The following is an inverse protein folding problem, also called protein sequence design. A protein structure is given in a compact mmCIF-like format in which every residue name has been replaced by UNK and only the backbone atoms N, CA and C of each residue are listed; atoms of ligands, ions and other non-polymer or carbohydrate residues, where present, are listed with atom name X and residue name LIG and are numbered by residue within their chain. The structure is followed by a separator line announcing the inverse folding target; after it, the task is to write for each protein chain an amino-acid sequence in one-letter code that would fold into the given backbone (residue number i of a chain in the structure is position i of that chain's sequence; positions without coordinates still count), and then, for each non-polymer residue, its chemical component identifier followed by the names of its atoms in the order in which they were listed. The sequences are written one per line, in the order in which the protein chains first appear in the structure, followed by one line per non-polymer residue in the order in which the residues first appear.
data_IF_891365443434
#
_entry.id   IF_891365443434
#
_cell.length_a   1.000
_cell.length_b   1.000
_cell.length_c   1.000
_cell.angle_alpha   90.00
_cell.angle_beta   90.00
_cell.angle_gamma   90.00
#
_symmetry.space_group_name_H-M   'P 1'
#
loop_
_entity.id
_entity.type
_entity.pdbx_description
1 polymer ?
#
# COMPACT_ATOMS: atom_id res chain seq x y z
N UNK A 1 -31.03 -19.51 83.52
CA UNK A 1 -29.60 -20.56 82.59
C UNK A 1 -30.24 -20.77 81.69
N UNK A 2 -29.32 -20.12 80.56
CA UNK A 2 -28.80 -19.90 79.01
C UNK A 2 -29.50 -19.67 77.91
N UNK A 3 -29.92 -18.18 77.58
CA UNK A 3 -30.14 -17.83 76.73
C UNK A 3 -28.89 -17.37 75.63
N UNK A 4 -28.19 -18.08 75.50
CA UNK A 4 -26.87 -17.74 74.85
C UNK A 4 -26.29 -18.76 73.65
N UNK A 5 -27.55 -19.80 72.94
CA UNK A 5 -26.94 -20.51 71.95
C UNK A 5 -27.83 -20.28 70.93
N UNK A 6 -28.34 -19.20 70.46
CA UNK A 6 -29.48 -19.65 69.05
C UNK A 6 -28.58 -18.51 68.43
N UNK A 7 -27.54 -17.67 68.44
CA UNK A 7 -27.75 -16.40 67.73
C UNK A 7 -25.91 -17.37 66.95
N UNK A 8 -25.62 -17.86 66.82
CA UNK A 8 -24.58 -18.56 66.28
C UNK A 8 -24.71 -19.11 64.55
N UNK A 9 -26.12 -19.12 64.31
CA UNK A 9 -26.36 -20.25 63.30
C UNK A 9 -27.26 -19.52 61.70
N UNK A 10 -27.15 -18.20 61.96
CA UNK A 10 -27.98 -16.95 61.04
C UNK A 10 -27.09 -16.26 59.49
N UNK A 11 -25.57 -16.03 60.33
CA UNK A 11 -24.55 -15.36 59.42
C UNK A 11 -23.57 -16.46 58.84
N UNK A 12 -23.85 -17.50 58.29
CA UNK A 12 -23.05 -18.63 57.74
C UNK A 12 -23.85 -18.51 55.82
N UNK A 13 -24.74 -17.85 55.93
CA UNK A 13 -26.09 -18.23 54.26
C UNK A 13 -26.13 -17.00 53.29
N UNK A 14 -25.26 -16.21 53.65
CA UNK A 14 -25.41 -15.01 52.80
C UNK A 14 -24.34 -14.17 52.14
N UNK A 15 -23.26 -15.38 51.63
CA UNK A 15 -21.93 -14.83 51.42
C UNK A 15 -21.48 -15.93 50.42
N UNK A 16 -23.02 -16.08 49.11
CA UNK A 16 -22.53 -16.83 47.69
C UNK A 16 -23.31 -16.54 47.15
N UNK A 17 -23.47 -15.28 46.18
CA UNK A 17 -24.13 -14.58 44.80
C UNK A 17 -23.08 -12.94 44.67
N UNK A 18 -21.75 -13.37 44.71
CA UNK A 18 -21.02 -12.66 43.45
C UNK A 18 -20.20 -13.49 42.96
N UNK A 19 -20.69 -14.47 42.25
CA UNK A 19 -19.55 -15.05 41.49
C UNK A 19 -19.64 -14.28 40.44
N UNK A 20 -18.27 -13.29 39.85
CA UNK A 20 -18.10 -12.39 38.96
C UNK A 20 -18.86 -13.07 37.79
N UNK A 21 -19.17 -12.01 36.82
CA UNK A 21 -18.94 -11.97 35.65
C UNK A 21 -17.79 -11.42 35.23
N UNK A 22 -16.54 -12.34 34.86
CA UNK A 22 -15.22 -12.23 34.45
C UNK A 22 -15.68 -12.03 33.33
N UNK A 23 -15.67 -10.87 32.92
CA UNK A 23 -15.57 -10.15 31.59
C UNK A 23 -14.17 -10.53 30.90
N UNK A 24 -14.53 -11.73 30.37
CA UNK A 24 -13.09 -12.25 29.57
C UNK A 24 -13.16 -11.26 28.48
N UNK A 25 -12.42 -10.46 28.55
CA UNK A 25 -11.94 -9.66 27.10
C UNK A 25 -11.55 -10.35 26.41
N UNK A 26 -12.17 -11.01 25.46
CA UNK A 26 -11.59 -11.71 24.15
C UNK A 26 -10.84 -10.87 23.55
N UNK A 27 -9.73 -10.86 23.37
CA UNK A 27 -8.75 -9.97 23.11
C UNK A 27 -9.16 -10.62 21.38
N UNK A 28 -9.94 -10.13 20.37
CA UNK A 28 -10.24 -10.57 19.09
C UNK A 28 -8.59 -10.68 18.51
N UNK A 29 -8.39 -11.53 17.74
CA UNK A 29 -7.06 -11.44 17.33
C UNK A 29 -7.01 -10.57 16.25
N UNK A 30 -5.99 -9.76 15.81
CA UNK A 30 -6.12 -8.51 15.16
C UNK A 30 -6.28 -9.73 13.26
N UNK A 31 -7.50 -8.40 12.85
CA UNK A 31 -7.55 -9.09 11.50
C UNK A 31 -6.50 -9.33 10.32
N UNK A 32 -6.32 -10.55 9.93
CA UNK A 32 -5.26 -10.02 8.59
C UNK A 32 -5.42 -9.33 7.58
N UNK A 33 -4.36 -8.61 6.96
CA UNK A 33 -4.57 -7.96 6.36
C UNK A 33 -3.57 -8.82 4.89
N UNK A 34 -4.51 -9.25 4.08
CA UNK A 34 -4.17 -10.20 2.83
C UNK A 34 -3.55 -8.95 1.73
N UNK A 35 -2.32 -9.59 1.04
CA UNK A 35 -2.09 -7.82 0.38
C UNK A 35 -1.22 -8.78 -0.54
N UNK A 36 -0.62 -8.04 -1.37
CA UNK A 36 -0.01 -8.34 -2.72
C UNK A 36 1.20 -7.64 -2.27
N UNK A 37 2.55 -7.95 -2.41
CA UNK A 37 4.32 -6.87 -3.06
C UNK A 37 4.22 -6.48 -4.52
N UNK A 38 4.12 -6.00 -4.81
CA UNK A 38 3.84 -5.17 -6.73
C UNK A 38 4.94 -4.56 -6.97
N UNK A 39 5.74 -5.15 -7.54
CA UNK A 39 7.08 -4.35 -8.38
C UNK A 39 7.06 -5.57 -9.56
N UNK A 40 5.97 -5.67 -10.69
CA UNK A 40 5.66 -6.57 -11.50
C UNK A 40 5.53 -7.91 -10.27
N UNK A 41 4.32 -8.08 -9.56
CA UNK A 41 4.32 -9.36 -8.56
C UNK A 41 5.38 -10.02 -7.99
N UNK A 42 5.73 -9.79 -6.77
CA UNK A 42 7.53 -10.23 -6.67
C UNK A 42 7.40 -11.52 -5.96
N UNK A 43 7.33 -12.59 -6.38
CA UNK A 43 6.95 -13.93 -6.00
C UNK A 43 8.33 -14.47 -5.10
N UNK A 44 7.95 -15.45 -3.91
CA UNK A 44 9.51 -15.81 -3.47
C UNK A 44 10.02 -15.30 -2.86
N UNK A 45 9.89 -13.65 -2.41
CA UNK A 45 10.42 -12.74 -1.43
C UNK A 45 9.92 -13.33 0.12
N UNK A 46 11.00 -13.02 0.98
CA UNK A 46 10.80 -13.29 2.37
C UNK A 46 10.50 -12.09 2.77
N UNK A 47 8.69 -12.97 3.79
CA UNK A 47 8.04 -11.72 5.10
C UNK A 47 8.18 -11.79 6.19
N UNK A 48 8.34 -10.71 7.00
CA UNK A 48 7.94 -11.69 8.53
C UNK A 48 6.68 -10.19 8.96
N UNK A 49 5.95 -10.39 9.90
CA UNK A 49 5.28 -9.83 10.39
C UNK A 49 4.81 -10.55 12.05
N UNK A 50 6.01 -9.82 12.88
CA UNK A 50 5.62 -10.34 14.58
C UNK A 50 6.29 -11.70 14.78
N UNK A 51 5.52 -12.75 14.76
CA UNK A 51 6.11 -14.08 14.60
C UNK A 51 5.90 -14.86 13.39
N UNK A 52 4.76 -14.19 12.96
CA UNK A 52 4.85 -14.74 11.07
C UNK A 52 5.67 -14.70 10.69
N UNK A 53 6.35 -15.54 9.94
CA UNK A 53 6.94 -15.48 8.51
C UNK A 53 6.51 -16.41 7.24
N UNK A 54 6.97 -15.63 6.15
CA UNK A 54 7.28 -16.35 5.25
C UNK A 54 7.80 -16.03 3.64
N UNK A 55 7.35 -16.80 2.46
CA UNK A 55 7.67 -16.04 1.33
C UNK A 55 6.40 -15.68 0.79
N UNK A 56 7.23 -14.56 -0.61
CA UNK A 56 5.68 -14.51 -1.13
C UNK A 56 5.18 -14.85 -2.46
N UNK A 57 3.73 -15.49 -2.31
CA UNK A 57 3.36 -16.85 -2.86
C UNK A 57 3.17 -15.91 -4.63
N UNK A 58 1.79 -16.75 -5.42
CA UNK A 58 1.79 -16.64 -6.34
C UNK A 58 0.92 -15.38 -6.81
N UNK A 59 1.24 -14.40 -7.53
CA UNK A 59 1.02 -12.87 -7.56
C UNK A 59 1.25 -11.94 -6.68
N UNK A 60 2.98 -12.64 -6.18
CA UNK A 60 3.36 -11.32 -4.57
C UNK A 60 2.66 -11.60 -3.40
N UNK A 61 1.48 -12.82 -3.48
CA UNK A 61 0.60 -12.68 -2.38
C UNK A 61 1.29 -12.80 -1.09
N UNK A 62 0.25 -12.52 0.04
CA UNK A 62 0.78 -12.51 1.38
C UNK A 62 0.25 -12.46 2.62
N UNK A 63 0.08 -12.72 3.65
CA UNK A 63 -1.11 -12.46 4.57
C UNK A 63 -0.19 -11.90 6.03
N UNK A 64 -0.69 -10.82 7.17
CA UNK A 64 0.53 -10.46 7.92
C UNK A 64 -1.41 -9.75 9.36
N UNK A 65 -0.96 -10.16 10.19
CA UNK A 65 -1.88 -9.41 10.95
C UNK A 65 -1.91 -7.92 10.75
N UNK A 66 -2.93 -7.71 11.08
CA UNK A 66 -3.73 -5.89 11.42
C UNK A 66 -2.39 -5.14 12.59
N UNK A 67 -1.99 -4.13 12.46
CA UNK A 67 -1.72 -3.47 13.87
C UNK A 67 -0.08 -3.46 14.07
N UNK A 68 0.71 -4.11 13.62
CA UNK A 68 2.17 -3.86 13.21
C UNK A 68 3.17 -3.70 11.72
N UNK A 69 4.17 -4.20 11.64
CA UNK A 69 4.69 -3.68 10.39
C UNK A 69 5.12 -5.12 9.15
N UNK A 70 5.23 -5.46 8.42
CA UNK A 70 5.38 -6.22 7.59
C UNK A 70 7.10 -5.82 7.41
N UNK A 71 7.90 -6.37 7.20
CA UNK A 71 9.23 -6.27 6.58
C UNK A 71 9.54 -7.63 5.56
N UNK A 72 9.72 -7.35 4.14
CA UNK A 72 10.46 -7.83 3.32
C UNK A 72 11.45 -7.79 3.05
N UNK A 73 12.16 -8.80 2.52
CA UNK A 73 13.52 -9.05 2.19
C UNK A 73 13.56 -10.13 1.29
N UNK A 74 15.27 -9.66 0.77
CA UNK A 74 15.47 -11.07 0.30
C UNK A 74 17.14 -11.25 0.84
N UNK A 75 17.14 -12.51 1.56
CA UNK A 75 18.15 -12.55 2.01
C UNK A 75 18.40 -11.89 3.46
N UNK A 76 19.63 -11.14 3.71
CA UNK A 76 19.74 -10.32 5.26
C UNK A 76 19.28 -9.28 4.32
N UNK A 77 18.88 -8.68 3.09
CA UNK A 77 18.54 -7.27 2.55
C UNK A 77 17.58 -7.03 2.66
N UNK A 78 16.88 -6.50 3.34
CA UNK A 78 15.70 -4.97 3.35
C UNK A 78 15.62 -4.17 2.84
N UNK A 79 14.21 -5.06 2.10
CA UNK A 79 13.21 -4.21 0.79
C UNK A 79 12.92 -3.42 1.51
N UNK A 80 11.60 -3.72 2.34
CA UNK A 80 11.01 -2.88 3.17
C UNK A 80 10.01 -2.89 4.06
N UNK A 81 10.07 -1.60 4.87
CA UNK A 81 9.41 -2.07 6.09
C UNK A 81 8.12 -0.97 6.72
N UNK A 82 7.11 -1.70 6.75
CA UNK A 82 6.13 -0.45 6.43
C UNK A 82 4.71 -1.15 7.22
N UNK A 83 3.45 -0.73 7.60
CA UNK A 83 2.58 -0.97 7.91
C UNK A 83 1.82 -2.22 6.67
N UNK A 84 1.15 -3.43 7.20
CA UNK A 84 0.85 -3.82 5.78
C UNK A 84 -0.51 -3.42 5.36
N UNK A 85 -0.28 -3.46 3.72
CA UNK A 85 -1.67 -2.81 2.73
C UNK A 85 -2.24 -4.26 1.67
N UNK A 86 -3.03 -3.73 1.49
CA UNK A 86 -3.84 -4.67 0.58
C UNK A 86 -2.88 -4.88 -0.94
N UNK A 87 -2.12 -3.91 -1.02
CA UNK A 87 -1.13 -4.11 -2.66
C UNK A 87 0.06 -2.86 -1.52
N UNK A 88 1.07 -3.61 -1.75
CA UNK A 88 2.94 -3.07 -1.41
C UNK A 88 3.15 -2.79 -2.50
N UNK A 89 4.00 -1.56 -3.02
CA UNK A 89 4.88 -1.47 -3.90
C UNK A 89 6.11 -1.09 -2.68
N UNK A 90 7.45 -0.67 -3.73
CA UNK A 90 8.60 -0.04 -3.03
C UNK A 90 8.44 1.70 -3.02
N UNK A 91 7.32 2.84 -3.50
CA UNK A 91 7.03 3.71 -3.20
C UNK A 91 6.15 4.00 -1.63
N UNK A 92 4.95 2.73 -1.91
CA UNK A 92 4.35 2.60 -0.25
C UNK A 92 5.53 2.60 1.10
N UNK A 93 6.27 1.23 0.56
CA UNK A 93 7.29 1.19 1.81
C UNK A 93 7.94 2.75 1.60
N UNK A 94 8.27 3.20 0.93
CA UNK A 94 9.09 4.78 1.04
C UNK A 94 8.46 5.70 1.73
N UNK A 95 7.20 5.79 1.64
CA UNK A 95 5.93 6.52 1.85
C UNK A 95 5.28 6.27 2.94
N UNK A 96 6.24 5.37 3.69
CA UNK A 96 5.98 5.10 5.54
C UNK A 96 6.72 5.50 6.45
N UNK A 97 7.80 6.14 5.69
CA UNK A 97 9.06 7.21 6.30
C UNK A 97 9.01 8.65 5.79
N UNK A 98 8.68 8.59 4.04
CA UNK A 98 8.78 10.06 3.71
C UNK A 98 7.37 9.82 2.85
N UNK A 99 6.41 10.45 3.91
CA UNK A 99 4.98 10.91 2.61
C UNK A 99 4.89 11.08 0.99
N UNK A 100 6.06 11.81 1.02
CA UNK A 100 5.99 12.68 -0.32
C UNK A 100 6.48 11.73 -1.45
N UNK A 101 7.56 10.39 -1.12
CA UNK A 101 8.20 9.56 -1.69
C UNK A 101 7.13 8.82 -2.89
N UNK A 102 7.99 8.67 -4.51
CA UNK A 102 7.58 8.36 -5.63
C UNK A 102 8.26 7.32 -6.43
N UNK A 103 7.82 7.54 -7.76
CA UNK A 103 8.83 6.26 -8.30
C UNK A 103 10.24 6.77 -9.08
N UNK A 104 10.03 8.24 -8.50
CA UNK A 104 11.08 8.91 -8.79
C UNK A 104 12.33 9.09 -7.82
N UNK A 105 11.81 8.68 -6.28
CA UNK A 105 12.73 8.58 -5.47
C UNK A 105 13.91 7.85 -5.46
N UNK A 106 15.06 8.23 -5.12
CA UNK A 106 16.03 7.16 -5.30
C UNK A 106 16.27 5.91 -4.80
N UNK A 107 15.65 5.69 -3.11
CA UNK A 107 15.61 4.77 -2.46
C UNK A 107 14.50 3.48 -3.43
N UNK A 108 13.29 4.18 -3.85
CA UNK A 108 12.10 3.43 -4.53
C UNK A 108 13.24 2.88 -5.98
N UNK A 109 13.59 3.67 -6.29
CA UNK A 109 14.22 3.71 -8.24
C UNK A 109 15.19 2.65 -7.68
N UNK A 110 16.30 2.69 -6.43
CA UNK A 110 17.12 1.49 -6.07
C UNK A 110 16.68 0.28 -5.57
N UNK A 111 15.42 0.07 -4.89
CA UNK A 111 14.81 -0.61 -4.55
C UNK A 111 14.65 -1.96 -5.60
N UNK A 112 13.35 -0.75 -6.83
CA UNK A 112 13.11 -1.68 -8.04
C UNK A 112 14.16 -2.12 -9.16
N UNK A 113 15.11 -1.86 -9.13
CA UNK A 113 16.26 -1.71 -9.90
C UNK A 113 16.95 -3.46 -9.63
N UNK A 114 17.00 -3.24 -8.09
CA UNK A 114 17.52 -4.17 -7.65
C UNK A 114 16.51 -5.95 -7.67
N UNK A 115 15.42 -5.54 -7.53
CA UNK A 115 14.42 -6.70 -7.85
C UNK A 115 14.34 -7.04 -8.63
N UNK A 116 14.34 -6.15 -10.27
CA UNK A 116 13.99 -6.61 -11.28
C UNK A 116 15.66 -7.01 -12.17
N UNK A 117 16.67 -6.37 -11.20
CA UNK A 117 17.86 -7.24 -11.80
C UNK A 117 18.50 -8.74 -11.20
N UNK A 118 18.18 -9.15 -10.03
CA UNK A 118 17.89 -10.55 -9.06
C UNK A 118 17.12 -11.37 -10.04
N UNK A 119 15.49 -10.74 -10.75
CA UNK A 119 14.86 -12.38 -10.89
C UNK A 119 15.29 -12.94 -11.95
N UNK A 120 14.60 -14.05 -11.55
CA UNK A 120 14.97 -15.03 -12.65
C UNK A 120 13.77 -14.98 -13.95
N UNK A 121 12.96 -13.98 -14.09
CA UNK A 121 11.97 -13.64 -14.77
C UNK A 121 11.89 -12.45 -15.43
N UNK A 122 11.71 -11.73 -16.12
CA UNK A 122 11.61 -10.62 -16.78
C UNK A 122 10.59 -9.91 -16.17
N UNK A 123 10.61 -8.95 -15.98
CA UNK A 123 9.12 -7.94 -16.18
C UNK A 123 7.56 -8.11 -16.68
N UNK A 124 8.03 -8.15 -17.81
CA UNK A 124 7.06 -8.40 -19.02
C UNK A 124 6.17 -9.82 -18.89
N UNK A 125 6.97 -10.83 -17.91
CA UNK A 125 6.17 -11.73 -17.82
C UNK A 125 4.95 -11.45 -16.59
N UNK A 126 4.81 -10.23 -15.65
CA UNK A 126 3.91 -9.81 -14.73
C UNK A 126 4.68 -10.43 -13.40
N UNK A 127 5.71 -10.98 -13.64
CA UNK A 127 5.99 -12.03 -11.75
C UNK A 127 7.26 -10.99 -12.00
N UNK A 128 7.89 -10.74 -10.95
CA UNK A 128 9.49 -11.07 -10.56
C UNK A 128 10.22 -12.34 -9.72
N UNK A 129 10.50 -13.62 -9.97
CA UNK A 129 10.70 -14.70 -9.41
C UNK A 129 11.75 -14.38 -8.08
N UNK A 130 11.85 -14.16 -7.14
CA UNK A 130 12.97 -14.71 -6.62
C UNK A 130 12.98 -15.67 -5.92
N UNK A 131 14.06 -16.90 -6.20
CA UNK A 131 14.53 -18.55 -5.87
C UNK A 131 15.07 -18.47 -4.76
N UNK A 132 14.76 -19.63 -4.41
CA UNK A 132 15.23 -20.01 -2.61
C UNK A 132 16.86 -19.72 -2.97
N UNK A 133 17.31 -20.10 -3.89
CA UNK A 133 19.25 -20.01 -4.03
C UNK A 133 19.62 -18.57 -3.96
N UNK A 134 19.11 -17.67 -4.51
CA UNK A 134 19.12 -15.83 -4.43
C UNK A 134 18.70 -15.69 -2.86
N UNK A 135 17.90 -15.94 -2.30
CA UNK A 135 17.56 -16.03 -0.74
C UNK A 135 18.63 -16.11 0.23
N UNK A 136 19.28 -17.29 0.05
CA UNK A 136 20.50 -18.10 0.18
C UNK A 136 21.82 -17.03 -0.13
N UNK A 137 21.91 -16.96 -0.93
CA UNK A 137 22.85 -16.06 -1.92
C UNK A 137 23.37 -14.61 -0.87
N UNK A 138 21.96 -14.13 -0.46
CA UNK A 138 21.82 -12.74 -0.07
C UNK A 138 21.93 -12.71 1.25
N UNK A 139 21.83 -14.19 2.31
CA UNK A 139 21.42 -14.36 3.46
C UNK A 139 22.81 -13.18 4.60
N UNK A 140 23.35 -13.40 4.41
CA UNK A 140 24.82 -12.80 4.97
C UNK A 140 24.76 -11.28 3.90
N UNK A 141 24.48 -10.75 3.39
CA UNK A 141 24.12 -9.75 3.22
C UNK A 141 23.38 -8.52 3.27
N UNK A 142 24.04 -7.45 3.37
CA UNK A 142 23.04 -5.97 3.81
C UNK A 142 23.26 -4.65 2.85
N UNK A 143 22.40 -4.22 2.47
CA UNK A 143 22.11 -2.96 1.37
C UNK A 143 21.37 -1.51 1.99
N UNK A 144 21.78 -0.45 2.26
CA UNK A 144 20.47 0.67 2.44
C UNK A 144 20.78 1.35 0.96
N UNK A 145 18.95 1.30 0.56
CA UNK A 145 18.67 1.24 -0.76
C UNK A 145 18.65 2.95 -0.29
N UNK A 146 18.57 3.55 0.70
CA UNK A 146 18.75 4.85 0.80
C UNK A 146 20.01 6.19 0.54
N UNK A 147 21.31 5.21 0.76
CA UNK A 147 22.84 5.64 0.44
C UNK A 147 23.31 5.10 -0.85
N UNK A 148 22.52 3.68 -1.27
CA UNK A 148 23.42 2.62 -2.09
C UNK A 148 23.59 3.41 -3.91
N UNK A 149 25.04 3.47 -3.93
CA UNK A 149 25.65 3.82 -5.18
C UNK A 149 25.23 2.79 -5.96
N UNK A 150 25.39 3.20 -7.25
CA UNK A 150 25.07 2.32 -8.73
C UNK A 150 26.52 1.19 -8.47
N UNK A 151 27.28 1.17 -8.02
CA UNK A 151 28.53 -0.03 -7.58
C UNK A 151 28.06 -0.59 -6.82
N UNK A 152 27.55 0.08 -5.28
CA UNK A 152 26.96 -1.54 -4.32
C UNK A 152 25.77 -1.94 -4.44
N UNK A 153 24.83 -1.59 -5.85
CA UNK A 153 23.73 -2.08 -5.84
C UNK A 153 24.26 -3.08 -7.20
N UNK A 154 25.42 -2.92 -8.22
CA UNK A 154 25.79 -3.91 -9.09
C UNK A 154 26.70 -4.94 -8.01
N UNK A 155 27.16 -5.02 -7.19
CA UNK A 155 27.84 -5.60 -6.50
C UNK A 155 27.21 -6.81 -5.40
N UNK A 156 26.10 -5.99 -4.95
CA UNK A 156 24.90 -7.10 -4.59
C UNK A 156 24.24 -7.68 -5.64
N UNK A 157 23.86 -7.19 -7.04
CA UNK A 157 22.92 -7.92 -7.78
C UNK A 157 23.90 -8.90 -8.19
N UNK A 158 25.05 -8.79 -8.23
CA UNK A 158 25.89 -9.77 -8.64
C UNK A 158 26.41 -11.07 -7.71
N UNK A 159 26.36 -10.66 -6.47
CA UNK A 159 26.32 -11.42 -5.23
C UNK A 159 25.39 -12.37 -4.85
N UNK A 160 23.98 -11.92 -5.61
CA UNK A 160 22.91 -12.90 -5.32
C UNK A 160 22.39 -13.53 -6.52
N UNK A 161 22.65 -12.98 -7.75
CA UNK A 161 22.33 -13.76 -8.94
C UNK A 161 23.29 -13.41 -10.11
N UNK A 162 24.34 -14.30 -9.79
CA UNK A 162 25.94 -14.11 -10.57
C UNK A 162 25.68 -14.17 -12.09
N UNK A 163 26.16 -13.19 -12.62
CA UNK A 163 26.10 -13.11 -14.03
C UNK A 163 24.99 -11.90 -14.41
N UNK A 164 24.37 -11.64 -13.37
CA UNK A 164 23.33 -10.64 -13.75
C UNK A 164 23.97 -9.09 -13.88
N UNK A 165 23.52 -8.62 -14.53
CA UNK A 165 23.71 -6.76 -14.69
C UNK A 165 22.30 -6.36 -13.98
N UNK A 166 22.97 -4.99 -13.20
CA UNK A 166 22.35 -3.76 -12.59
C UNK A 166 21.18 -3.20 -13.81
N UNK A 167 20.09 -3.47 -14.01
CA UNK A 167 19.14 -1.99 -14.89
C UNK A 167 19.06 -0.96 -14.75
N UNK A 168 18.74 0.05 -15.65
CA UNK A 168 19.08 1.42 -15.90
C UNK A 168 17.62 2.08 -15.42
N UNK A 169 18.17 2.93 -14.49
CA UNK A 169 17.32 3.64 -13.42
C UNK A 169 15.72 3.90 -14.17
N UNK A 170 15.85 4.63 -15.37
CA UNK A 170 14.84 4.55 -16.93
C UNK A 170 13.92 3.22 -16.95
N UNK A 171 14.68 2.05 -16.74
CA UNK A 171 13.91 0.93 -17.00
C UNK A 171 13.44 0.76 -15.41
N UNK A 172 13.60 1.05 -14.43
CA UNK A 172 13.14 0.45 -13.28
C UNK A 172 11.63 1.32 -12.88
N UNK A 173 12.01 2.64 -13.30
CA UNK A 173 10.91 3.83 -13.06
C UNK A 173 9.81 3.52 -14.15
N UNK A 174 9.94 3.41 -15.30
CA UNK A 174 8.69 2.46 -16.47
C UNK A 174 8.39 1.50 -15.53
N UNK A 175 9.16 0.26 -15.49
CA UNK A 175 8.11 -0.56 -14.91
C UNK A 175 7.47 -0.35 -13.71
N UNK A 176 7.80 0.35 -12.61
CA UNK A 176 7.24 1.09 -11.71
C UNK A 176 6.29 1.92 -12.16
N UNK A 177 5.84 2.58 -12.80
CA UNK A 177 4.89 3.23 -13.28
C UNK A 177 3.95 3.11 -14.42
N UNK A 178 4.17 1.90 -15.09
CA UNK A 178 3.21 0.80 -15.90
C UNK A 178 2.25 0.14 -14.78
N UNK A 179 2.99 -0.26 -13.92
CA UNK A 179 2.18 -1.00 -12.64
C UNK A 179 1.75 -0.05 -11.63
N UNK A 180 1.94 1.01 -11.35
CA UNK A 180 1.13 1.68 -10.87
C UNK A 180 -0.38 2.23 -11.53
N UNK A 181 -0.03 2.41 -12.83
CA UNK A 181 -0.77 2.86 -13.37
C UNK A 181 -1.89 2.00 -14.25
N UNK A 182 -1.58 0.59 -14.22
CA UNK A 182 -2.35 -0.42 -14.61
C UNK A 182 -3.26 -0.93 -13.27
N UNK A 183 -2.36 -0.70 -11.92
CA UNK A 183 -3.21 -0.97 -10.53
C UNK A 183 -4.56 0.63 -9.97
N UNK A 184 -4.04 1.21 -10.48
CA UNK A 184 -5.02 2.77 -10.35
C UNK A 184 -5.88 3.10 -11.68
N UNK A 185 -5.89 2.28 -12.62
CA UNK A 185 -6.62 2.27 -13.71
C UNK A 185 -7.95 1.68 -13.39
N UNK A 186 -8.86 2.23 -14.13
CA UNK A 186 -10.45 2.01 -14.21
C UNK A 186 -11.33 2.86 -14.00
N UNK A 187 -12.75 2.81 -13.21
CA UNK A 187 -13.32 3.75 -13.30
C UNK A 187 -13.71 4.40 -11.92
N UNK A 188 -13.85 5.23 -12.08
CA UNK A 188 -13.96 6.21 -10.60
C UNK A 188 -15.04 7.39 -10.66
N UNK A 189 -16.09 7.24 -9.54
CA UNK A 189 -17.48 8.29 -9.60
C UNK A 189 -17.12 8.68 -8.36
N UNK A 190 -17.61 9.71 -7.96
CA UNK A 190 -17.51 10.90 -6.99
C UNK A 190 -18.95 12.28 -7.09
N UNK A 191 -18.49 12.87 -5.80
CA UNK A 191 -18.71 14.58 -6.17
C UNK A 191 -18.05 15.35 -5.85
N UNK A 192 -18.41 16.45 -6.20
CA UNK A 192 -17.97 17.31 -5.79
C UNK A 192 -18.67 18.56 -5.21
N UNK A 193 -17.75 19.68 -4.51
CA UNK A 193 -18.44 21.25 -3.21
C UNK A 193 -17.85 21.96 -3.58
N UNK A 194 -18.08 23.62 -3.23
CA UNK A 194 -17.87 24.42 -2.97
C UNK A 194 -18.06 25.31 -3.60
N UNK A 195 -17.17 26.27 -4.79
CA UNK A 195 -17.86 27.38 -5.58
C UNK A 195 -18.86 26.95 -6.50
N UNK A 196 -19.11 25.38 -6.75
CA UNK A 196 -19.88 24.42 -7.36
C UNK A 196 -20.38 23.22 -6.68
N UNK A 197 -21.56 22.65 -7.14
CA UNK A 197 -21.21 21.27 -6.68
C UNK A 197 -22.41 20.13 -7.63
N UNK A 198 -21.90 19.20 -7.70
CA UNK A 198 -22.40 17.73 -8.80
C UNK A 198 -21.86 16.86 -8.31
N UNK A 199 -21.70 15.90 -9.23
CA UNK A 199 -21.54 14.87 -9.57
C UNK A 199 -20.39 14.28 -11.13
N UNK A 200 -19.03 13.75 -10.82
CA UNK A 200 -18.02 13.63 -11.51
C UNK A 200 -18.51 11.71 -11.86
N UNK A 201 -17.82 11.65 -13.61
CA UNK A 201 -17.55 9.84 -13.44
C UNK A 201 -16.12 10.46 -14.30
N UNK A 202 -14.69 9.52 -14.44
CA UNK A 202 -13.93 9.37 -14.86
C UNK A 202 -13.27 7.83 -15.05
N UNK A 203 -12.67 7.72 -16.27
CA UNK A 203 -12.33 6.61 -16.45
C UNK A 203 -10.84 6.62 -16.12
N UNK A 204 -9.57 6.12 -15.50
CA UNK A 204 -7.86 6.34 -15.40
C UNK A 204 -7.71 5.07 -16.36
N UNK A 205 -6.52 5.57 -17.33
CA UNK A 205 -6.29 4.57 -18.60
C UNK A 205 -4.83 4.38 -17.73
N UNK A 206 -4.57 2.61 -18.49
CA UNK A 206 -3.12 2.53 -18.06
C UNK A 206 -2.21 3.27 -18.35
N UNK A 207 -1.91 4.23 -19.04
CA UNK A 207 -1.28 5.04 -19.09
C UNK A 207 -1.11 6.18 -18.26
N UNK A 208 -2.15 5.97 -17.34
CA UNK A 208 -2.28 7.50 -16.47
C UNK A 208 -3.14 8.73 -17.04
N UNK A 209 -3.52 8.39 -18.02
CA UNK A 209 -4.68 9.30 -19.05
C UNK A 209 -5.82 9.63 -17.91
N UNK A 210 -6.75 10.70 -17.83
CA UNK A 210 -7.66 10.71 -16.91
C UNK A 210 -8.74 11.01 -18.06
N UNK A 211 -10.00 10.59 -18.64
CA UNK A 211 -10.42 11.32 -19.60
C UNK A 211 -12.28 10.81 -18.63
N UNK A 212 -13.18 11.98 -19.00
CA UNK A 212 -14.84 11.84 -18.22
C UNK A 212 -15.86 12.56 -18.19
N UNK A 213 -16.41 12.67 -17.06
CA UNK A 213 -17.70 13.96 -17.66
C UNK A 213 -17.81 14.44 -16.12
N UNK A 214 -18.61 15.35 -15.95
CA UNK A 214 -19.46 15.69 -14.71
C UNK A 214 -20.61 16.54 -14.78
N UNK A 215 -21.30 16.46 -13.96
CA UNK A 215 -22.59 17.60 -14.04
C UNK A 215 -23.12 18.17 -12.97
N UNK A 216 -23.53 19.44 -13.05
CA UNK A 216 -23.24 20.97 -11.87
C UNK A 216 -24.52 20.19 -11.45
N UNK A 217 -25.42 20.91 -9.93
CA UNK A 217 -26.06 20.84 -9.36
C UNK A 217 -27.62 21.31 -10.75
N UNK A 218 -27.61 22.08 -11.70
CA UNK A 218 -27.94 22.65 -12.44
C UNK A 218 -28.59 22.28 -13.90
N UNK A 219 -27.56 21.13 -13.65
CA UNK A 219 -27.69 20.08 -14.75
C UNK A 219 -26.82 20.38 -15.97
N UNK A 220 -26.17 21.21 -15.72
CA UNK A 220 -25.24 21.56 -17.24
C UNK A 220 -23.63 20.43 -16.99
N UNK A 221 -23.68 19.47 -18.25
CA UNK A 221 -22.52 18.67 -17.90
C UNK A 221 -21.16 19.23 -19.01
N UNK A 222 -20.29 19.31 -17.98
CA UNK A 222 -18.69 19.52 -18.64
C UNK A 222 -17.78 17.78 -18.63
N UNK A 223 -16.86 18.61 -19.62
CA UNK A 223 -15.81 17.19 -20.05
C UNK A 223 -15.10 17.52 -19.01
N UNK A 224 -14.38 15.99 -18.32
CA UNK A 224 -12.82 16.38 -17.56
C UNK A 224 -11.88 15.56 -18.41
N UNK A 225 -10.64 15.82 -18.49
CA UNK A 225 -9.73 15.24 -18.62
C UNK A 225 -8.28 15.72 -17.51
N UNK A 226 -7.26 14.85 -17.71
CA UNK A 226 -5.94 15.00 -16.77
C UNK A 226 -5.04 13.63 -17.21
N UNK A 227 -3.90 13.57 -16.56
CA UNK A 227 -3.04 12.79 -16.62
C UNK A 227 -2.35 12.85 -15.06
N UNK A 228 -2.07 11.89 -14.85
CA UNK A 228 -0.93 11.59 -13.50
C UNK A 228 0.64 12.71 -13.80
N UNK A 229 0.42 13.03 -12.68
CA UNK A 229 1.58 13.82 -12.21
C UNK A 229 2.90 13.10 -11.90
N UNK A 230 3.06 12.53 -10.76
CA UNK A 230 4.02 12.09 -9.85
C UNK A 230 3.24 10.70 -8.56
N UNK A 231 3.67 9.47 -8.74
CA UNK A 231 3.00 8.58 -8.10
C UNK A 231 1.61 8.52 -7.81
N UNK A 232 0.92 9.15 -7.48
CA UNK A 232 -0.97 8.81 -7.22
C UNK A 232 -1.59 10.21 -6.96
N UNK A 233 -0.78 10.95 -7.66
CA UNK A 233 -1.19 12.60 -7.84
C UNK A 233 -1.56 12.75 -9.26
N UNK A 234 -2.84 13.44 -9.88
CA UNK A 234 -3.32 13.46 -10.94
C UNK A 234 -3.52 14.68 -11.06
N UNK A 235 -3.07 15.74 -12.24
CA UNK A 235 -4.07 17.09 -12.51
C UNK A 235 -4.29 17.35 -14.15
N UNK A 236 -5.87 18.02 -14.12
CA UNK A 236 -6.31 18.28 -15.31
C UNK A 236 -7.28 19.31 -15.54
N UNK A 237 -8.61 19.11 -16.22
CA UNK A 237 -8.99 20.15 -16.34
C UNK A 237 -10.87 19.71 -16.45
N UNK A 238 -11.83 20.37 -16.26
CA UNK A 238 -12.81 19.79 -15.72
C UNK A 238 -13.92 21.30 -16.34
N UNK A 239 -14.23 21.15 -17.84
CA UNK A 239 -14.74 22.80 -17.72
C UNK A 239 -13.82 23.34 -18.31
N UNK A 240 -14.37 24.77 -17.52
CA UNK A 240 -13.67 25.89 -17.44
C UNK A 240 -12.31 25.82 -15.99
N UNK A 241 -12.40 24.78 -14.99
CA UNK A 241 -11.96 24.51 -13.87
C UNK A 241 -10.66 23.41 -14.39
N UNK A 242 -9.86 24.18 -13.07
CA UNK A 242 -8.42 23.11 -13.23
C UNK A 242 -8.30 22.55 -11.95
N UNK A 243 -8.25 20.98 -12.15
CA UNK A 243 -8.08 19.97 -10.59
C UNK A 243 -6.78 19.50 -10.47
N UNK A 244 -6.40 19.12 -9.23
CA UNK A 244 -5.34 18.27 -8.86
C UNK A 244 -5.95 17.47 -7.60
N UNK A 245 -6.04 16.07 -7.97
CA UNK A 245 -6.56 15.31 -6.99
C UNK A 245 -4.93 13.71 -6.59
N UNK A 246 -5.39 13.09 -5.61
CA UNK A 246 -4.48 12.30 -5.07
C UNK A 246 -5.58 11.05 -4.95
N UNK A 247 -4.91 9.58 -5.12
CA UNK A 247 -5.51 8.22 -5.06
C UNK A 247 -5.27 7.92 -3.65
N UNK A 248 -5.77 7.58 -3.06
CA UNK A 248 -5.28 6.61 -1.81
C UNK A 248 -5.86 5.12 -1.64
N UNK A 249 -4.57 4.44 -2.40
CA UNK A 249 -4.28 2.76 -2.04
C UNK A 249 -4.73 2.70 -0.81
N UNK A 250 -4.36 3.36 0.16
CA UNK A 250 -4.50 2.21 1.79
C UNK A 250 -6.27 2.19 1.65
N UNK A 251 -7.59 2.78 0.75
CA UNK A 251 -8.67 2.41 0.84
C UNK A 251 -8.93 1.56 0.08
N UNK A 252 -9.88 0.47 0.38
CA UNK A 252 -10.47 -0.18 -0.29
C UNK A 252 -12.04 -0.14 -0.62
N UNK A 253 -12.80 0.20 -1.68
CA UNK A 253 -12.45 0.51 -2.70
C UNK A 253 -11.40 2.17 -2.42
N UNK A 254 -10.63 2.17 -3.35
CA UNK A 254 -9.26 3.16 -3.78
C UNK A 254 -10.19 4.64 -3.49
N UNK A 255 -9.76 5.65 -3.05
CA UNK A 255 -10.71 7.21 -2.76
C UNK A 255 -9.86 7.93 -3.43
N UNK A 256 -10.49 8.54 -4.36
CA UNK A 256 -9.84 9.88 -5.65
C UNK A 256 -10.43 11.17 -4.80
N UNK A 257 -9.62 12.19 -4.60
CA UNK A 257 -9.94 13.48 -3.72
C UNK A 257 -8.78 14.17 -3.70
N UNK A 258 -9.57 15.37 -4.09
CA UNK A 258 -8.61 16.78 -4.32
C UNK A 258 -9.02 17.91 -4.21
N UNK A 259 -8.70 18.60 -4.50
CA UNK A 259 -9.55 20.50 -5.13
C UNK A 259 -8.99 21.19 -6.69
N UNK A 260 -10.34 21.69 -6.44
CA UNK A 260 -10.42 22.33 -8.06
C UNK A 260 -10.11 23.99 -7.87
N UNK A 261 -9.95 24.64 -8.78
CA UNK A 261 -10.60 26.02 -8.82
C UNK A 261 -11.28 26.33 -9.99
N UNK A 262 -12.27 27.09 -10.10
CA UNK A 262 -13.15 27.88 -11.47
C UNK A 262 -13.19 28.93 -10.91
N UNK A 263 -13.74 29.70 -12.02
CA UNK A 263 -13.91 31.49 -12.50
C UNK A 263 -14.87 31.73 -11.06
N UNK A 264 -15.72 31.07 -10.39
CA UNK A 264 -16.26 31.61 -9.51
C UNK A 264 -15.38 30.97 -7.89
N UNK A 265 -14.42 30.38 -7.64
CA UNK A 265 -13.64 30.61 -6.75
C UNK A 265 -13.05 28.65 -6.49
N UNK A 266 -12.91 28.20 -5.35
CA UNK A 266 -12.21 27.09 -4.79
C UNK A 266 -13.19 26.00 -4.89
N UNK A 267 -12.75 24.70 -4.40
CA UNK A 267 -14.02 23.60 -4.20
C UNK A 267 -13.35 22.29 -4.13
N UNK A 268 -13.41 21.08 -3.86
CA UNK A 268 -13.31 20.13 -3.39
C UNK A 268 -13.81 19.10 -3.97
N UNK A 269 -13.58 17.78 -4.26
CA UNK A 269 -14.05 16.48 -4.99
C UNK A 269 -13.76 15.58 -3.69
N UNK A 270 -14.19 14.63 -3.81
CA UNK A 270 -14.24 13.33 -3.57
C UNK A 270 -14.67 11.81 -4.13
N UNK A 271 -14.55 10.93 -4.36
CA UNK A 271 -15.14 9.70 -5.13
C UNK A 271 -14.40 8.37 -4.65
N UNK A 272 -14.59 7.13 -5.36
CA UNK A 272 -14.01 6.15 -5.04
C UNK A 272 -14.55 5.12 -6.80
N UNK A 273 -12.84 4.34 -6.79
CA UNK A 273 -12.88 3.66 -7.86
C UNK A 273 -14.27 2.40 -7.52
N UNK A 274 -15.01 2.08 -9.04
CA UNK A 274 -15.85 1.08 -9.21
C UNK A 274 -15.62 -0.20 -9.74
#
# INVERSE_FOLDING_TARGET
MNHQKILTAVCCLMAALFAGCDSSSSSRAPANVNGVFADAAVVGMSFSCGTQKGVTGSGGSFSCPSGGDVTFSVGGITICKAPPLAMMTPVSCAQATDASADTTTPSVVAVARFLISISTTPPSSGNLTITSAELAAAASLSLDFSTATDVQLQTAVTAVSPGASLVSAITAQNELNTLIFSSLAGNFSGTFSGSGMGTWMITVATDGSVTGSGTDSKGHNFTISGSLVSGTTYSGTAGSATWTGKMDTSKSPIVFSGTYTDPSGPGTFTGTKK
#
